data_IF_800831545780
#
_entry.id   IF_800831545780
#
_cell.length_a   1.000
_cell.length_b   1.000
_cell.length_c   1.000
_cell.angle_alpha   90.00
_cell.angle_beta   90.00
_cell.angle_gamma   90.00
#
_symmetry.space_group_name_H-M   'P 1'
#
loop_
_entity.id
_entity.type
_entity.pdbx_description
1 polymer ?
#
# COMPACT_ATOMS: atom_id res chain seq x y z
N UNK A 1 -17.88 16.69 0.67
CA UNK A 1 -17.74 17.72 -0.92
C UNK A 1 -18.19 16.61 -1.93
N UNK A 2 -19.06 16.40 -2.73
CA UNK A 2 -19.36 15.43 -3.81
C UNK A 2 -18.95 14.81 -4.28
N UNK A 3 -17.22 14.60 -4.65
CA UNK A 3 -16.56 14.21 -4.61
C UNK A 3 -15.91 13.17 -3.73
N UNK A 4 -15.56 13.66 -2.91
CA UNK A 4 -15.74 12.53 -1.67
C UNK A 4 -16.16 11.65 -1.67
N UNK A 5 -17.73 12.02 -1.43
CA UNK A 5 -18.51 11.70 -0.63
C UNK A 5 -19.29 10.03 -1.75
N UNK A 6 -19.35 10.47 -3.18
CA UNK A 6 -19.27 9.47 -4.06
C UNK A 6 -18.00 8.41 -4.37
N UNK A 7 -16.75 8.74 -3.72
CA UNK A 7 -15.59 7.70 -3.56
C UNK A 7 -16.17 7.11 -2.58
N UNK A 8 -16.66 7.50 -1.83
CA UNK A 8 -16.49 6.80 -0.36
C UNK A 8 -17.47 5.60 -0.58
N UNK A 9 -18.95 6.21 -1.13
CA UNK A 9 -19.98 5.42 -1.45
C UNK A 9 -19.19 3.82 -2.29
N UNK A 10 -18.57 4.66 -3.74
CA UNK A 10 -18.27 3.25 -4.47
C UNK A 10 -17.30 2.68 -3.21
N UNK A 11 -16.33 2.36 -2.40
CA UNK A 11 -15.74 2.38 -1.74
C UNK A 11 -16.01 1.50 -1.03
N UNK A 12 -17.58 1.98 -0.32
CA UNK A 12 -18.35 0.99 0.65
C UNK A 12 -19.02 0.17 0.24
N UNK A 13 -19.27 0.37 -1.07
CA UNK A 13 -20.31 -0.92 -2.05
C UNK A 13 -19.05 -1.95 -3.00
N UNK A 14 -18.28 -1.53 -2.56
CA UNK A 14 -17.25 -2.69 -3.32
C UNK A 14 -16.92 -4.17 -2.88
N UNK A 15 -17.07 -5.06 -3.61
CA UNK A 15 -17.46 -6.57 -3.23
C UNK A 15 -16.47 -6.85 -2.47
N UNK A 16 -14.84 -6.26 -2.65
CA UNK A 16 -13.74 -6.00 -1.88
C UNK A 16 -13.08 -5.02 -1.42
N UNK A 17 -13.58 -4.54 0.11
CA UNK A 17 -12.96 -3.46 0.48
C UNK A 17 -12.10 -3.39 1.01
N UNK A 18 -11.57 -4.33 1.88
CA UNK A 18 -9.98 -4.54 2.85
C UNK A 18 -9.20 -5.59 1.87
N UNK A 19 -7.69 -4.21 2.18
CA UNK A 19 -6.26 -5.25 0.93
C UNK A 19 -6.42 -6.74 1.34
N UNK A 20 -6.44 -6.91 2.98
CA UNK A 20 -5.99 -8.25 3.65
C UNK A 20 -7.09 -9.16 2.99
N UNK A 21 -8.15 -8.91 2.31
CA UNK A 21 -9.56 -9.55 1.67
C UNK A 21 -9.36 -10.06 0.41
N UNK A 22 -8.24 -9.20 -0.41
CA UNK A 22 -7.71 -9.29 -1.51
C UNK A 22 -6.85 -10.37 -1.79
N UNK A 23 -7.56 -11.60 -2.96
CA UNK A 23 -6.93 -12.52 -3.21
C UNK A 23 -5.73 -12.32 -3.81
N UNK A 24 -5.39 -11.48 -4.54
CA UNK A 24 -3.82 -11.46 -5.18
C UNK A 24 -3.13 -10.49 -4.12
N UNK A 25 -3.15 -9.68 -2.98
CA UNK A 25 -2.42 -9.25 -2.36
C UNK A 25 -1.99 -10.44 -1.43
N UNK A 26 -2.94 -11.50 -0.77
CA UNK A 26 -2.63 -12.52 -0.06
C UNK A 26 -1.30 -13.27 -1.05
N UNK A 27 -1.50 -13.32 -1.93
CA UNK A 27 -0.97 -14.67 -3.17
C UNK A 27 0.57 -13.88 -3.45
N UNK A 28 0.71 -12.55 -3.33
CA UNK A 28 1.76 -11.56 -3.45
C UNK A 28 2.72 -11.79 -2.24
N UNK A 29 2.02 -11.91 -0.79
CA UNK A 29 2.83 -11.87 0.65
C UNK A 29 2.92 -13.63 0.47
N UNK A 30 2.02 -14.58 0.12
CA UNK A 30 2.68 -15.93 0.32
C UNK A 30 3.70 -16.22 -0.71
N UNK A 31 4.07 -15.60 -2.05
CA UNK A 31 4.74 -15.87 -2.94
C UNK A 31 6.42 -15.43 -2.92
N UNK A 32 5.80 -14.36 -2.74
CA UNK A 32 7.11 -13.41 -2.25
C UNK A 32 7.91 -12.68 -1.62
N UNK A 33 6.49 -11.62 -0.91
CA UNK A 33 7.04 -10.61 0.13
C UNK A 33 7.11 -11.21 1.77
N UNK A 34 6.60 -12.77 1.62
CA UNK A 34 6.46 -13.14 3.25
C UNK A 34 5.20 -12.83 4.02
N UNK A 35 5.33 -12.01 4.94
CA UNK A 35 4.65 -11.47 6.03
C UNK A 35 5.12 -10.69 5.92
N UNK A 36 4.19 -9.20 6.52
CA UNK A 36 4.20 -7.79 6.47
C UNK A 36 5.33 -7.43 7.65
N UNK A 37 5.97 -6.40 7.01
CA UNK A 37 7.36 -6.23 8.16
C UNK A 37 8.67 -7.23 7.65
N UNK A 38 8.36 -8.09 6.67
CA UNK A 38 9.46 -8.98 6.51
C UNK A 38 10.90 -8.01 6.01
N UNK A 39 11.90 -8.64 6.02
CA UNK A 39 13.05 -7.94 5.36
C UNK A 39 13.15 -7.72 3.78
N UNK A 40 12.35 -8.20 3.28
CA UNK A 40 11.73 -8.29 2.11
C UNK A 40 11.06 -7.42 1.59
N UNK A 41 9.94 -7.12 2.23
CA UNK A 41 8.56 -5.79 2.87
C UNK A 41 9.63 -4.70 2.79
N UNK A 42 10.18 -4.44 3.75
CA UNK A 42 10.89 -3.50 4.60
C UNK A 42 11.58 -2.50 3.16
N UNK A 43 12.44 -3.52 2.67
CA UNK A 43 13.31 -2.98 1.59
C UNK A 43 13.01 -2.88 0.50
N UNK A 44 11.36 -3.24 -0.14
CA UNK A 44 10.78 -2.55 -1.20
C UNK A 44 9.58 -1.70 -1.06
N UNK A 45 8.80 -2.16 -0.05
CA UNK A 45 7.51 -1.19 1.02
C UNK A 45 7.76 -0.06 1.77
N UNK A 46 8.91 0.10 2.14
CA UNK A 46 9.05 1.21 2.72
C UNK A 46 10.59 1.88 2.61
N UNK A 47 10.47 2.95 3.14
CA UNK A 47 11.52 4.27 2.84
C UNK A 47 11.99 4.92 4.09
N UNK A 48 13.03 5.36 4.45
CA UNK A 48 13.72 6.34 4.93
C UNK A 48 13.84 7.35 4.83
N UNK A 49 12.71 8.00 5.92
CA UNK A 49 12.82 9.38 5.52
C UNK A 49 14.01 10.31 5.96
N UNK A 50 14.97 10.01 6.35
CA UNK A 50 16.22 10.27 6.66
C UNK A 50 17.03 10.78 5.17
N UNK A 51 16.91 9.11 4.63
CA UNK A 51 17.59 8.73 3.29
C UNK A 51 17.14 9.32 2.36
N UNK A 52 16.08 10.48 2.62
CA UNK A 52 15.26 11.69 1.63
C UNK A 52 16.76 13.43 1.91
N UNK A 53 17.90 13.09 0.71
CA UNK A 53 18.23 13.93 0.82
C UNK A 53 17.23 14.53 -0.31
N UNK A 54 16.60 16.42 -0.22
CA UNK A 54 16.20 16.85 -0.89
C UNK A 54 17.74 17.55 -1.91
N UNK A 55 18.35 17.50 -3.00
CA UNK A 55 18.99 17.83 -3.89
C UNK A 55 18.99 19.39 -3.64
N UNK A 56 20.00 20.01 -2.90
CA UNK A 56 20.49 20.96 -2.90
C UNK A 56 20.46 21.79 -4.46
N UNK A 57 19.48 22.01 -5.34
CA UNK A 57 19.46 22.63 -6.91
C UNK A 57 20.83 24.27 -5.84
N UNK A 58 21.63 24.40 -6.76
CA UNK A 58 22.68 25.65 -6.66
C UNK A 58 22.15 26.56 -6.48
#
# INVERSE_FOLDING_TARGET
>A
GVRGENLHFLDKNSKIRFSHENQDVAKLYQDFLEHPLSRKSHMILHTDHNAWSMHEEP
#
